data_IF_384196346851
#
_entry.id   IF_384196346851
#
_cell.length_a   1.000
_cell.length_b   1.000
_cell.length_c   1.000
_cell.angle_alpha   90.00
_cell.angle_beta   90.00
_cell.angle_gamma   90.00
#
_symmetry.space_group_name_H-M   'P 1'
#
loop_
_entity.id
_entity.type
_entity.pdbx_description
1 polymer ?
#
# COMPACT_ATOMS: atom_id res chain seq x y z
N UNK A 1 16.15 1.07 -13.55
CA UNK A 1 14.87 1.70 -13.74
C UNK A 1 14.88 3.17 -13.58
N UNK A 2 13.37 3.79 -14.12
CA UNK A 2 13.49 4.66 -13.98
C UNK A 2 13.73 5.17 -12.41
N UNK A 3 14.06 6.83 -12.17
CA UNK A 3 14.62 7.01 -10.89
C UNK A 3 12.99 6.67 -10.05
N UNK A 4 13.26 6.36 -8.62
CA UNK A 4 12.10 6.37 -7.52
C UNK A 4 12.19 6.95 -6.26
N UNK A 5 12.90 8.51 -6.66
CA UNK A 5 12.71 9.49 -5.52
C UNK A 5 11.67 10.52 -5.46
N UNK A 6 10.67 10.86 -6.05
CA UNK A 6 9.51 11.28 -6.40
C UNK A 6 8.70 10.36 -5.74
N UNK A 7 8.16 9.45 -6.60
CA UNK A 7 7.21 8.37 -5.53
C UNK A 7 7.76 8.19 -4.21
N UNK A 8 8.98 7.56 -3.85
CA UNK A 8 9.24 7.67 -2.26
C UNK A 8 9.05 8.93 -1.42
N UNK A 9 9.42 10.09 -2.05
CA UNK A 9 8.65 11.04 -0.86
C UNK A 9 7.21 11.27 -0.95
N UNK A 10 6.80 10.98 -1.73
CA UNK A 10 5.25 11.16 -1.81
C UNK A 10 5.05 9.73 -0.89
N UNK A 11 5.49 8.39 -1.15
CA UNK A 11 4.82 7.60 -0.14
C UNK A 11 5.09 8.35 1.28
N UNK A 12 6.29 8.67 1.86
CA UNK A 12 6.79 9.02 3.23
C UNK A 12 5.67 9.94 3.43
N UNK A 13 5.23 11.11 2.84
CA UNK A 13 4.06 11.97 2.96
C UNK A 13 3.09 11.10 3.28
N UNK A 14 2.37 10.69 2.34
CA UNK A 14 1.26 9.90 2.22
C UNK A 14 1.10 8.56 3.94
N UNK A 15 1.97 7.95 4.03
CA UNK A 15 1.96 7.56 5.08
C UNK A 15 2.15 8.50 6.66
N UNK A 16 2.76 9.70 7.31
CA UNK A 16 2.76 11.03 8.01
C UNK A 16 0.99 10.79 7.71
N UNK A 17 0.76 11.57 6.27
CA UNK A 17 -0.92 12.01 6.56
C UNK A 17 -1.83 10.72 7.12
N UNK A 18 -1.63 9.68 6.81
CA UNK A 18 -2.30 8.18 7.24
C UNK A 18 -2.34 8.44 8.87
N UNK A 19 -0.43 8.47 9.32
CA UNK A 19 -0.56 8.16 10.67
C UNK A 19 -1.23 9.98 11.44
N UNK A 20 -1.03 11.04 10.99
CA UNK A 20 -2.01 11.96 11.38
C UNK A 20 -3.49 11.58 11.50
N UNK A 21 -4.18 11.39 10.66
CA UNK A 21 -5.95 10.90 10.50
C UNK A 21 -5.63 10.23 11.78
N UNK A 22 -4.81 8.77 12.12
CA UNK A 22 -5.08 7.84 12.89
C UNK A 22 -5.16 8.24 14.20
N UNK A 23 -4.24 9.29 14.46
CA UNK A 23 -3.81 9.60 15.82
C UNK A 23 -4.93 11.11 15.90
N UNK A 24 -5.47 11.40 15.15
CA UNK A 24 -6.32 12.63 15.58
C UNK A 24 -7.53 11.89 15.59
N UNK A 25 -8.20 11.16 14.71
CA UNK A 25 -8.92 9.99 14.74
C UNK A 25 -9.44 9.52 16.83
N UNK A 26 -8.55 9.05 16.75
CA UNK A 26 -7.81 8.05 17.94
C UNK A 26 -8.30 8.78 19.33
N UNK A 27 -7.46 10.31 19.13
CA UNK A 27 -7.92 11.56 20.27
C UNK A 27 -9.05 11.66 20.37
N UNK A 28 -9.98 12.05 19.37
CA UNK A 28 -11.11 12.69 19.56
C UNK A 28 -12.14 11.43 20.34
N UNK A 29 -11.69 10.26 19.89
CA UNK A 29 -12.60 8.93 20.57
C UNK A 29 -12.04 8.25 22.03
N UNK A 30 -10.80 8.38 22.36
CA UNK A 30 -10.71 8.15 23.74
C UNK A 30 -11.81 8.17 24.57
N UNK A 31 -12.25 9.40 25.05
CA UNK A 31 -13.37 9.66 26.05
C UNK A 31 -13.73 8.79 26.02
N UNK A 32 -14.61 8.50 24.96
CA UNK A 32 -16.04 7.84 25.04
C UNK A 32 -15.61 5.90 24.93
N UNK A 33 -14.28 5.71 24.46
CA UNK A 33 -14.24 4.16 23.96
C UNK A 33 -13.09 3.80 25.83
N UNK A 34 -12.26 4.46 25.79
CA UNK A 34 -11.03 3.91 26.71
C UNK A 34 -10.71 4.97 28.25
N UNK A 35 -11.56 6.15 28.17
CA UNK A 35 -11.40 6.76 29.70
C UNK A 35 -12.46 6.35 30.73
N UNK A 36 -12.43 6.39 31.70
CA UNK A 36 -12.67 5.96 32.89
C UNK A 36 -13.89 5.84 33.04
N UNK A 37 -14.81 6.35 32.29
CA UNK A 37 -16.29 5.81 32.17
C UNK A 37 -17.00 5.24 30.56
N UNK A 38 -16.09 4.92 29.49
CA UNK A 38 -15.23 4.74 28.69
C UNK A 38 -15.91 3.06 28.72
N UNK A 39 -16.41 2.32 26.96
CA UNK A 39 -16.51 1.41 26.80
C UNK A 39 -15.54 0.31 27.12
N UNK A 40 -14.28 0.34 27.05
CA UNK A 40 -13.71 -0.31 27.20
C UNK A 40 -12.24 0.69 28.31
N UNK A 41 -12.19 0.82 29.12
CA UNK A 41 -11.11 1.30 30.12
C UNK A 41 -9.46 1.40 29.98
N UNK A 42 -8.39 1.79 29.33
CA UNK A 42 -7.62 1.69 29.16
C UNK A 42 -6.93 0.73 30.16
N UNK A 43 -7.31 1.48 31.53
CA UNK A 43 -6.45 1.35 32.97
C UNK A 43 -6.78 -0.73 33.23
N UNK A 44 -8.17 -1.03 32.66
CA UNK A 44 -8.31 -2.63 32.98
C UNK A 44 -6.83 -3.17 32.05
N UNK A 45 -6.76 -2.92 31.14
CA UNK A 45 -5.46 -3.02 30.34
C UNK A 45 -3.82 -3.55 30.60
N UNK A 46 -3.92 -2.45 31.57
CA UNK A 46 -2.23 -2.35 31.75
C UNK A 46 -2.29 -2.15 33.70
N UNK A 47 -2.65 -3.32 34.25
CA UNK A 47 -2.48 -3.61 35.71
C UNK A 47 -1.16 -3.62 36.09
N UNK A 48 -0.40 -3.25 37.00
CA UNK A 48 0.75 -3.57 37.41
C UNK A 48 0.79 -5.09 38.27
N UNK A 49 0.99 -6.06 37.71
CA UNK A 49 0.83 -7.36 38.57
C UNK A 49 2.41 -7.63 39.33
N UNK A 50 3.15 -6.65 40.36
CA UNK A 50 4.06 -6.97 40.71
C UNK A 50 5.36 -7.81 39.34
N UNK A 51 5.39 -7.47 39.19
CA UNK A 51 6.26 -7.89 37.46
C UNK A 51 7.16 -6.90 37.40
N UNK A 52 8.44 -7.15 36.91
CA UNK A 52 9.37 -6.22 36.76
C UNK A 52 9.06 -5.98 35.51
N UNK A 53 9.88 -4.34 35.33
CA UNK A 53 9.77 -3.82 34.39
C UNK A 53 9.96 -4.62 32.72
N UNK A 54 10.77 -5.72 32.46
CA UNK A 54 11.27 -5.62 31.65
C UNK A 54 10.16 -6.85 31.48
N UNK A 55 9.94 -7.90 32.42
CA UNK A 55 8.18 -8.60 31.78
C UNK A 55 7.08 -7.72 31.91
N UNK A 56 6.81 -6.51 31.81
CA UNK A 56 5.61 -5.99 31.77
C UNK A 56 5.80 -5.43 30.23
N UNK A 57 7.42 -4.97 29.49
CA UNK A 57 7.07 -4.51 28.17
C UNK A 57 7.48 -5.45 27.60
N UNK A 58 7.85 -6.83 27.63
CA UNK A 58 7.87 -8.60 27.37
C UNK A 58 5.93 -8.63 26.81
N UNK A 59 5.73 -8.33 27.84
CA UNK A 59 4.15 -9.36 27.51
C UNK A 59 3.38 -8.37 26.86
N UNK A 60 3.35 -6.95 27.27
CA UNK A 60 2.61 -5.41 26.72
C UNK A 60 3.73 -4.64 26.08
N UNK A 61 4.11 -4.66 24.84
CA UNK A 61 5.18 -3.43 24.60
C UNK A 61 4.41 -2.37 24.15
N UNK A 62 4.11 -1.24 25.08
CA UNK A 62 3.69 0.19 25.67
C UNK A 62 4.56 0.72 25.81
N UNK A 63 4.17 2.35 25.58
CA UNK A 63 5.47 3.98 25.72
C UNK A 63 4.50 3.84 27.26
N UNK A 64 2.46 3.51 27.13
CA UNK A 64 2.02 4.02 28.28
C UNK A 64 2.09 3.30 29.62
N UNK A 65 3.32 2.78 30.54
CA UNK A 65 4.03 2.22 31.47
C UNK A 65 4.51 3.38 32.06
N UNK A 66 5.00 4.43 31.11
CA UNK A 66 5.83 5.63 31.55
C UNK A 66 4.59 6.16 32.14
N UNK A 67 3.10 6.69 31.88
CA UNK A 67 2.07 7.56 31.96
C UNK A 67 2.13 7.69 33.62
N UNK A 68 2.18 6.67 34.53
CA UNK A 68 1.96 7.48 35.61
C UNK A 68 3.36 8.26 36.90
N UNK A 69 4.71 7.80 36.05
CA UNK A 69 5.41 8.84 36.27
C UNK A 69 5.61 10.13 36.08
N UNK A 70 4.25 10.41 34.75
CA UNK A 70 4.10 11.77 34.37
C UNK A 70 3.23 12.28 35.26
N UNK A 71 2.89 11.29 36.00
CA UNK A 71 1.68 12.04 36.99
C UNK A 71 -0.05 11.88 36.20
N UNK A 72 0.01 10.67 35.02
CA UNK A 72 -0.93 10.48 33.87
C UNK A 72 -1.73 9.52 34.32
N UNK A 73 -2.76 9.50 34.22
CA UNK A 73 -3.46 7.73 33.67
C UNK A 73 -3.30 7.31 32.91
N UNK A 74 -3.31 6.16 33.01
CA UNK A 74 -3.27 5.37 31.71
C UNK A 74 -4.79 5.57 30.17
N UNK A 75 -5.08 6.65 30.63
CA UNK A 75 -6.43 7.23 29.34
C UNK A 75 -5.51 8.56 28.88
N UNK A 76 -5.36 9.24 30.05
CA UNK A 76 -4.30 11.06 29.69
C UNK A 76 -3.33 10.15 29.07
N UNK A 77 -2.84 9.75 29.67
CA UNK A 77 -1.26 9.33 28.86
C UNK A 77 -1.66 8.64 26.94
N UNK A 78 -3.15 8.01 27.01
CA UNK A 78 -3.14 7.64 25.54
C UNK A 78 -3.29 8.61 24.71
N UNK A 79 -4.19 9.67 25.27
CA UNK A 79 -4.14 11.32 24.44
C UNK A 79 -3.12 12.24 24.27
N UNK A 80 -2.59 11.94 25.16
CA UNK A 80 -1.11 12.99 25.10
C UNK A 80 -0.29 12.16 24.46
N UNK A 81 -0.10 10.29 24.02
CA UNK A 81 0.96 10.40 22.98
C UNK A 81 0.18 10.42 21.88
N UNK A 82 -1.33 10.45 21.56
CA UNK A 82 -2.33 10.55 20.18
C UNK A 82 -2.26 11.80 19.91
N UNK A 83 -1.97 13.02 20.77
CA UNK A 83 -1.72 14.24 20.07
C UNK A 83 -0.91 14.01 19.72
N UNK A 84 0.43 14.23 20.42
CA UNK A 84 1.87 14.32 20.05
C UNK A 84 2.09 13.13 18.55
N UNK A 85 1.67 12.28 18.65
CA UNK A 85 1.87 11.61 17.24
C UNK A 85 1.17 12.02 16.25
N UNK A 86 -0.04 12.65 16.45
CA UNK A 86 -0.97 13.77 15.51
C UNK A 86 0.34 14.94 15.13
N UNK A 87 0.45 15.73 16.21
CA UNK A 87 1.16 16.78 15.82
C UNK A 87 3.05 16.70 15.14
N UNK A 88 3.67 15.86 15.61
CA UNK A 88 4.68 14.78 14.79
C UNK A 88 4.60 14.29 13.72
N UNK A 89 3.50 13.91 12.78
CA UNK A 89 2.75 13.16 12.11
C UNK A 89 2.58 13.95 10.93
N UNK A 90 1.84 15.59 11.84
CA UNK A 90 1.36 16.81 10.42
C UNK A 90 2.69 17.62 10.60
N UNK A 91 4.14 17.54 11.42
CA UNK A 91 5.00 17.74 10.90
C UNK A 91 5.74 17.16 10.18
N UNK A 92 6.15 16.02 9.45
CA UNK A 92 6.39 14.75 8.91
C UNK A 92 6.04 14.87 7.42
N UNK A 93 4.57 15.58 7.33
CA UNK A 93 3.93 15.68 6.24
C UNK A 93 4.48 16.80 5.32
N UNK A 94 4.29 17.58 6.34
CA UNK A 94 4.48 19.38 5.98
C UNK A 94 6.14 19.68 6.01
N UNK A 95 6.65 19.11 6.77
CA UNK A 95 8.61 19.48 6.58
C UNK A 95 9.26 18.23 6.23
N UNK A 96 9.90 18.47 5.33
CA UNK A 96 10.68 17.39 4.51
C UNK A 96 11.82 16.94 5.53
N UNK A 97 12.37 17.69 6.05
CA UNK A 97 13.55 17.55 7.08
C UNK A 97 12.90 16.57 7.93
N UNK A 98 11.78 16.71 8.30
CA UNK A 98 10.66 15.88 9.73
C UNK A 98 10.91 14.52 9.14
N UNK A 99 10.87 13.72 7.73
CA UNK A 99 11.01 12.54 6.85
C UNK A 99 12.22 11.98 6.96
N UNK A 100 12.54 11.48 8.14
CA UNK A 100 14.00 10.72 8.80
C UNK A 100 13.60 9.29 9.58
N UNK A 101 14.32 8.39 9.25
CA UNK A 101 13.59 7.26 10.21
C UNK A 101 13.50 7.11 11.33
N UNK A 102 14.04 7.80 12.26
CA UNK A 102 13.81 8.22 13.84
C UNK A 102 12.52 8.84 14.09
N UNK A 103 11.81 9.98 13.24
CA UNK A 103 10.59 10.31 13.48
C UNK A 103 9.28 9.14 12.72
N UNK A 104 10.12 8.38 11.91
CA UNK A 104 8.95 7.26 11.52
C UNK A 104 8.63 5.70 12.37
N UNK A 105 9.91 5.77 13.23
CA UNK A 105 10.30 4.90 14.30
C UNK A 105 9.63 5.43 15.82
N UNK A 106 9.38 6.86 15.65
CA UNK A 106 8.50 7.17 16.55
C UNK A 106 7.25 7.33 16.51
N UNK A 107 6.73 7.47 15.41
CA UNK A 107 5.40 7.32 14.85
C UNK A 107 5.32 5.75 15.03
N UNK A 108 5.79 5.27 14.64
CA UNK A 108 5.37 3.54 14.83
C UNK A 108 4.70 2.96 16.27
N UNK A 109 6.28 3.46 16.80
CA UNK A 109 5.96 3.17 18.70
C UNK A 109 5.28 3.72 18.75
N UNK A 110 4.70 4.53 19.00
CA UNK A 110 3.46 5.16 19.37
C UNK A 110 2.21 4.66 18.98
N UNK A 111 2.15 4.40 17.91
CA UNK A 111 0.53 4.05 17.32
C UNK A 111 0.56 2.01 17.70
N UNK A 112 1.88 1.12 17.85
CA UNK A 112 2.17 0.12 18.12
C UNK A 112 1.80 0.49 20.02
N UNK A 113 2.02 1.37 20.34
CA UNK A 113 1.75 1.46 22.20
C UNK A 113 0.24 1.74 22.53
N UNK A 114 -0.52 2.10 21.52
CA UNK A 114 -1.68 2.83 21.53
C UNK A 114 -2.54 0.89 20.74
N UNK A 115 -1.97 0.76 19.95
CA UNK A 115 -2.74 -0.86 19.71
C UNK A 115 -2.64 -1.78 20.96
N UNK A 116 -2.07 -1.58 21.81
CA UNK A 116 -1.42 -2.51 22.54
C UNK A 116 -2.14 -2.78 23.81
N UNK A 117 -3.15 -1.33 23.75
CA UNK A 117 -4.04 -0.70 25.08
C UNK A 117 -5.09 -0.79 24.29
N UNK A 118 -5.78 -0.60 23.02
CA UNK A 118 -6.99 -0.19 22.52
C UNK A 118 -7.70 -1.45 22.19
N UNK A 119 -7.59 -2.52 22.81
CA UNK A 119 -7.95 -4.07 22.60
C UNK A 119 -8.76 -4.14 21.13
N UNK A 120 -10.00 -4.24 21.44
CA UNK A 120 -11.15 -4.45 20.55
C UNK A 120 -11.18 -3.39 19.16
N UNK A 121 -10.74 -2.54 19.60
CA UNK A 121 -11.14 -1.08 18.91
C UNK A 121 -10.07 -0.80 17.90
N UNK A 122 -8.91 -1.35 18.59
CA UNK A 122 -7.64 -1.36 17.35
C UNK A 122 -6.93 -2.46 16.94
N UNK A 123 -7.54 -3.26 16.85
CA UNK A 123 -7.16 -4.72 16.35
C UNK A 123 -7.90 -5.08 15.08
N UNK A 124 -7.84 -4.00 14.39
CA UNK A 124 -8.63 -4.09 12.82
C UNK A 124 -7.40 -4.19 11.93
N UNK A 125 -7.86 -5.19 11.04
CA UNK A 125 -7.01 -5.16 9.32
C UNK A 125 -6.69 -3.91 9.20
N UNK A 126 -6.67 -2.56 8.89
CA UNK A 126 -5.63 -1.27 9.16
C UNK A 126 -5.38 -0.81 10.04
N UNK A 127 -5.33 -1.30 11.46
CA UNK A 127 -3.98 -1.10 12.56
C UNK A 127 -3.60 -1.81 12.26
N UNK A 128 -3.00 -3.30 11.76
CA UNK A 128 -2.09 -3.86 11.22
C UNK A 128 -1.30 -3.49 10.06
N UNK A 129 -2.28 -2.85 8.90
CA UNK A 129 -1.32 -2.38 7.83
C UNK A 129 -0.65 -1.46 8.17
N UNK A 130 -1.14 -0.59 9.32
CA UNK A 130 -0.77 1.12 9.31
C UNK A 130 0.70 0.89 9.94
N UNK A 131 0.72 -0.24 11.22
CA UNK A 131 1.57 -0.91 11.85
C UNK A 131 3.06 -1.53 10.77
N UNK A 132 2.74 -2.39 9.49
CA UNK A 132 3.37 -3.04 8.72
C UNK A 132 4.15 -1.71 7.87
N UNK A 133 3.24 -0.84 7.41
CA UNK A 133 3.51 -0.04 6.48
C UNK A 133 4.37 1.42 7.29
N UNK A 134 4.26 1.72 8.19
CA UNK A 134 4.89 2.46 9.30
C UNK A 134 6.46 1.93 9.43
N UNK A 135 6.39 0.27 9.86
CA UNK A 135 7.56 -0.17 9.87
C UNK A 135 8.58 0.08 8.36
N UNK A 136 7.93 -0.32 6.67
CA UNK A 136 8.39 0.03 6.05
C UNK A 136 8.96 1.02 5.76
N UNK A 137 8.21 2.73 6.27
CA UNK A 137 8.52 3.95 5.90
C UNK A 137 9.72 4.07 6.98
N UNK A 138 10.38 3.57 8.01
CA UNK A 138 11.47 3.54 8.58
C UNK A 138 12.18 2.98 7.66
N UNK A 139 12.67 2.16 6.99
CA UNK A 139 13.21 1.66 6.09
C UNK A 139 13.13 2.19 4.34
N UNK A 140 12.15 3.36 4.19
CA UNK A 140 12.10 3.97 3.21
C UNK A 140 13.08 5.36 3.19
N UNK A 141 12.77 5.67 4.60
CA UNK A 141 13.02 7.21 4.99
C UNK A 141 14.77 7.40 4.81
N UNK A 142 15.22 8.40 4.34
CA UNK A 142 16.31 9.09 4.12
C UNK A 142 17.11 9.20 5.84
N UNK A 143 18.58 8.77 5.40
CA UNK A 143 18.94 8.82 6.57
C UNK A 143 19.98 9.79 6.91
N UNK A 144 20.25 10.95 5.25
CA UNK A 144 20.10 12.17 5.47
C UNK A 144 19.52 13.19 4.70
N UNK A 145 18.74 14.42 5.29
CA UNK A 145 17.77 14.86 5.00
C UNK A 145 18.45 15.67 3.45
N UNK A 146 17.07 15.84 2.46
CA UNK A 146 17.67 16.40 0.98
C UNK A 146 17.96 17.88 1.53
N UNK A 147 18.19 18.72 1.90
CA UNK A 147 19.18 20.07 1.71
C UNK A 147 20.29 20.17 2.36
N UNK A 148 20.92 18.65 2.52
CA UNK A 148 22.39 18.82 3.15
C UNK A 148 23.06 17.85 1.68
N UNK A 149 21.96 17.25 0.83
CA UNK A 149 23.20 17.23 -0.82
C UNK A 149 23.18 17.94 -2.19
N UNK A 150 24.26 18.58 -1.54
CA UNK A 150 24.61 19.50 -2.42
C UNK A 150 24.22 18.92 -3.45
N UNK A 151 23.97 20.06 -4.72
CA UNK A 151 23.71 20.23 -6.15
C UNK A 151 24.87 19.33 -6.56
N UNK A 152 25.07 18.35 -7.13
CA UNK A 152 25.44 17.29 -7.80
C UNK A 152 26.26 19.07 -9.30
N UNK A 153 27.17 18.88 -9.93
CA UNK A 153 27.36 20.06 -10.72
C UNK A 153 26.60 19.43 -11.96
N UNK A 154 25.48 20.34 -12.84
CA UNK A 154 24.88 20.19 -13.83
C UNK A 154 25.82 19.36 -14.83
N UNK A 155 25.02 17.79 -15.10
CA UNK A 155 25.18 16.91 -15.87
C UNK A 155 25.38 15.16 -14.85
N UNK A 156 25.71 15.38 -13.53
CA UNK A 156 25.28 13.80 -13.03
C UNK A 156 24.22 13.90 -12.13
N UNK A 157 23.18 13.24 -12.75
CA UNK A 157 22.15 12.51 -11.86
C UNK A 157 22.66 12.40 -10.45
N UNK A 158 22.45 12.93 -9.21
CA UNK A 158 22.83 12.64 -8.04
C UNK A 158 22.19 10.85 -7.79
N UNK A 159 23.30 9.15 -7.72
CA UNK A 159 22.60 8.52 -8.16
C UNK A 159 21.93 7.59 -7.24
N UNK A 160 20.80 7.06 -7.09
CA UNK A 160 20.13 6.72 -6.63
C UNK A 160 20.90 5.63 -5.13
N UNK A 161 21.27 6.00 -4.24
CA UNK A 161 21.92 4.80 -3.58
C UNK A 161 21.41 3.37 -3.88
N UNK A 162 22.27 2.11 -4.03
CA UNK A 162 22.36 1.15 -4.57
C UNK A 162 20.92 0.14 -3.19
N UNK A 163 21.11 0.57 -2.18
CA UNK A 163 20.07 0.45 -1.41
C UNK A 163 18.57 0.69 -1.48
N UNK A 164 18.55 2.00 -2.00
CA UNK A 164 17.13 2.37 -2.03
C UNK A 164 16.21 1.56 -2.42
N UNK A 165 16.43 0.77 -3.34
CA UNK A 165 15.28 0.19 -4.36
C UNK A 165 14.52 -0.91 -3.67
N UNK A 166 15.25 -2.00 -2.37
CA UNK A 166 15.05 -2.38 -1.86
C UNK A 166 13.99 -2.01 -0.77
N UNK A 167 13.42 -1.09 -0.04
CA UNK A 167 12.78 -1.10 0.67
C UNK A 167 11.78 -0.82 0.15
N UNK A 168 11.79 0.21 -1.28
CA UNK A 168 10.20 0.02 -2.10
C UNK A 168 9.62 -1.31 -2.79
N UNK A 169 10.96 -2.20 -3.10
CA UNK A 169 10.20 -3.30 -3.45
C UNK A 169 9.57 -3.92 -2.09
N UNK A 170 9.24 -4.09 -1.46
CA UNK A 170 8.80 -4.30 -0.10
C UNK A 170 7.14 -3.45 -0.16
N UNK A 171 7.69 -2.66 -0.16
CA UNK A 171 6.00 -1.91 -0.33
C UNK A 171 5.45 -2.57 -1.06
N UNK A 172 5.92 -2.49 -2.84
CA UNK A 172 5.41 -3.13 -3.72
C UNK A 172 4.75 -4.79 -3.26
N UNK A 173 5.51 -5.25 -2.37
CA UNK A 173 4.90 -6.73 -2.29
C UNK A 173 4.43 -6.54 -0.97
N UNK A 174 4.11 -5.58 0.00
CA UNK A 174 2.95 -5.54 0.75
C UNK A 174 1.73 -4.76 -0.34
N UNK A 175 1.41 -4.46 -0.85
CA UNK A 175 0.55 -3.94 -1.58
C UNK A 175 0.11 -5.06 -2.84
N UNK A 176 1.18 -5.58 -3.07
CA UNK A 176 0.71 -6.84 -3.71
C UNK A 176 -0.43 -8.11 -2.86
N UNK A 177 0.14 -8.68 -1.19
CA UNK A 177 -0.01 -9.09 -1.17
C UNK A 177 -1.68 -8.72 -0.21
N UNK A 178 -1.50 -7.74 -0.34
CA UNK A 178 -2.89 -6.81 0.38
C UNK A 178 -3.70 -6.94 -0.98
N UNK A 179 -3.56 -6.93 -2.06
CA UNK A 179 -4.85 -6.94 -2.84
C UNK A 179 -5.09 -8.18 -3.36
N UNK A 180 -4.22 -9.22 -3.91
CA UNK A 180 -4.28 -10.36 -3.74
C UNK A 180 -4.84 -11.28 -2.69
N UNK A 181 -4.94 -11.06 -1.50
CA UNK A 181 -5.67 -11.30 -0.25
C UNK A 181 -7.32 -10.94 -0.32
N UNK A 182 -7.40 -9.79 -0.57
CA UNK A 182 -8.58 -9.62 -0.59
C UNK A 182 -9.57 -9.61 -1.92
N UNK A 183 -9.09 -10.26 -2.84
CA UNK A 183 -9.80 -10.94 -3.67
C UNK A 183 -10.09 -12.38 -3.40
N UNK A 184 -9.08 -13.05 -2.88
CA UNK A 184 -9.19 -14.24 -2.71
C UNK A 184 -9.72 -14.54 -1.65
N UNK A 185 -9.85 -13.90 -0.18
CA UNK A 185 -10.56 -13.96 0.74
C UNK A 185 -12.38 -14.04 0.32
N UNK A 186 -12.86 -13.12 -0.58
CA UNK A 186 -14.19 -12.79 -0.91
C UNK A 186 -14.72 -14.28 -1.66
N UNK A 187 -13.58 -15.14 -2.34
CA UNK A 187 -13.71 -16.34 -2.79
C UNK A 187 -13.73 -17.52 -1.66
N UNK A 188 -12.99 -17.73 -1.28
CA UNK A 188 -12.00 -18.70 -0.26
C UNK A 188 -13.39 -18.80 0.64
N UNK A 189 -14.26 -17.42 1.55
CA UNK A 189 -15.06 -17.46 2.30
C UNK A 189 -16.44 -18.05 1.77
N UNK A 190 -16.67 -18.43 0.43
CA UNK A 190 -18.06 -19.36 0.21
C UNK A 190 -19.00 -18.49 0.17
N UNK A 191 -19.20 -16.93 0.46
CA UNK A 191 -20.34 -16.13 0.39
C UNK A 191 -20.99 -16.52 -0.52
N UNK A 192 -22.44 -16.70 -0.76
CA UNK A 192 -23.07 -16.93 -2.16
C UNK A 192 -23.01 -15.63 -2.68
N UNK A 193 -23.19 -14.41 -1.70
CA UNK A 193 -23.31 -13.47 -2.71
C UNK A 193 -22.34 -12.72 -3.44
N UNK A 194 -20.82 -12.97 -3.21
CA UNK A 194 -19.58 -13.05 -3.89
C UNK A 194 -19.73 -14.18 -5.12
N UNK A 195 -20.27 -15.26 -4.86
CA UNK A 195 -20.18 -15.97 -5.70
C UNK A 195 -21.16 -16.17 -6.58
N UNK A 196 -22.52 -15.38 -6.65
CA UNK A 196 -23.70 -15.31 -7.38
C UNK A 196 -23.32 -14.05 -7.98
N UNK A 197 -21.94 -12.90 -7.53
CA UNK A 197 -21.89 -11.57 -8.29
C UNK A 197 -22.78 -10.53 -7.69
N UNK A 198 -23.43 -11.34 -6.54
CA UNK A 198 -24.51 -10.06 -6.21
C UNK A 198 -23.89 -9.43 -5.17
N UNK A 199 -22.82 -8.83 -4.05
CA UNK A 199 -22.46 -8.58 -3.02
C UNK A 199 -22.77 -7.23 -2.97
N UNK A 200 -22.69 -6.47 -3.80
CA UNK A 200 -22.98 -4.76 -4.25
C UNK A 200 -24.20 -4.89 -4.19
N UNK A 201 -25.51 -5.76 -4.38
CA UNK A 201 -26.81 -5.11 -3.85
C UNK A 201 -27.09 -5.19 -2.64
N UNK A 202 -26.26 -5.62 -1.79
CA UNK A 202 -26.71 -5.65 -0.26
C UNK A 202 -25.33 -4.53 0.34
N UNK A 203 -24.70 -4.36 -0.26
CA UNK A 203 -23.00 -3.65 0.88
C UNK A 203 -23.58 -2.36 0.74
N UNK A 204 -24.11 -1.86 0.42
CA UNK A 204 -24.38 -0.11 0.29
C UNK A 204 -25.37 -0.05 1.43
N UNK A 205 -26.30 -0.95 0.93
CA UNK A 205 -27.51 -0.63 2.56
C UNK A 205 -26.89 -1.34 3.98
N UNK A 206 -26.12 -1.87 3.61
CA UNK A 206 -25.68 -2.88 5.10
C UNK A 206 -24.81 -2.18 5.60
N UNK A 207 -23.97 -1.29 5.15
CA UNK A 207 -22.64 -0.07 5.62
C UNK A 207 -23.29 -0.19 7.75
N UNK A 208 -22.26 -0.01 8.11
CA UNK A 208 -22.37 0.81 9.11
C UNK A 208 -22.56 2.30 9.30
N UNK A 209 -21.94 3.34 8.85
CA UNK A 209 -21.73 4.55 8.25
C UNK A 209 -21.86 4.62 7.00
N UNK A 210 -22.99 4.33 5.95
CA UNK A 210 -22.90 5.00 4.56
C UNK A 210 -23.25 6.19 4.37
N UNK A 211 -22.17 5.97 2.98
CA UNK A 211 -21.94 7.95 2.72
C UNK A 211 -23.75 8.37 1.55
N UNK A 212 -23.58 9.06 1.58
CA UNK A 212 -24.56 9.82 0.46
C UNK A 212 -24.58 8.73 -0.64
N UNK A 213 -23.62 9.13 -1.27
CA UNK A 213 -23.08 8.39 -3.14
C UNK A 213 -23.66 6.89 -2.72
N UNK A 214 -23.38 5.89 -1.33
CA UNK A 214 -23.85 4.82 -1.37
C UNK A 214 -25.44 4.59 -1.62
N UNK A 215 -26.12 5.69 -1.12
CA UNK A 215 -27.45 5.42 -1.50
C UNK A 215 -27.39 5.48 -3.36
N UNK A 216 -27.23 6.43 -3.75
CA UNK A 216 -27.34 6.69 -5.17
C UNK A 216 -26.55 5.19 -6.09
N UNK A 217 -25.25 4.79 -5.33
CA UNK A 217 -24.84 3.34 -5.68
C UNK A 217 -25.94 2.14 -5.83
N UNK A 218 -26.67 2.24 -4.67
CA UNK A 218 -27.61 1.04 -4.16
C UNK A 218 -28.74 1.07 -5.26
N UNK A 219 -28.98 2.11 -6.08
CA UNK A 219 -30.23 2.35 -6.94
C UNK A 219 -29.83 1.64 -8.15
N UNK A 220 -28.86 1.29 -8.19
CA UNK A 220 -27.97 0.89 -9.66
C UNK A 220 -28.41 -0.38 -10.19
N UNK A 221 -29.09 -0.76 -11.77
CA UNK A 221 -29.02 -1.74 -12.23
C UNK A 221 -28.65 -2.84 -11.81
N UNK A 222 -29.18 -4.50 -11.41
CA UNK A 222 -28.29 -5.33 -10.73
C UNK A 222 -27.42 -6.05 -11.51
N UNK A 223 -27.46 -5.91 -13.04
CA UNK A 223 -26.60 -6.01 -14.21
C UNK A 223 -25.33 -5.40 -13.77
N UNK A 224 -24.94 -3.72 -13.36
CA UNK A 224 -24.11 -2.86 -12.98
C UNK A 224 -23.29 -3.68 -12.23
N UNK A 225 -24.46 -3.76 -10.49
CA UNK A 225 -23.56 -3.92 -9.41
C UNK A 225 -22.81 -5.39 -10.43
N UNK A 226 -23.45 -6.65 -10.48
CA UNK A 226 -22.78 -7.78 -10.99
C UNK A 226 -21.34 -7.58 -11.80
N UNK A 227 -21.28 -6.54 -12.94
CA UNK A 227 -20.15 -6.11 -13.43
C UNK A 227 -18.89 -5.66 -12.54
N UNK A 228 -19.47 -4.64 -11.72
CA UNK A 228 -18.87 -4.10 -10.79
C UNK A 228 -18.20 -5.02 -10.10
N UNK A 229 -18.82 -6.29 -9.34
CA UNK A 229 -17.79 -7.47 -8.75
C UNK A 229 -16.97 -8.10 -9.31
N UNK A 230 -17.65 -8.41 -10.79
CA UNK A 230 -16.04 -8.82 -11.91
C UNK A 230 -15.17 -7.87 -11.66
N UNK A 231 -15.34 -6.71 -12.23
CA UNK A 231 -13.91 -5.66 -12.19
C UNK A 231 -13.39 -5.41 -10.38
N UNK A 232 -14.03 -5.97 -9.33
CA UNK A 232 -13.42 -5.87 -8.71
C UNK A 232 -12.42 -7.53 -8.24
N UNK A 233 -12.67 -8.85 -8.64
CA UNK A 233 -12.44 -9.52 -8.43
C UNK A 233 -11.15 -9.39 -10.12
N UNK A 234 -11.13 -8.83 -11.00
CA UNK A 234 -10.23 -8.77 -11.92
C UNK A 234 -9.41 -7.74 -11.14
N UNK A 235 -9.58 -6.61 -10.63
CA UNK A 235 -8.35 -5.61 -9.98
C UNK A 235 -7.75 -6.12 -9.22
N UNK A 236 -8.35 -6.93 -8.41
CA UNK A 236 -7.46 -7.46 -7.07
C UNK A 236 -6.88 -8.78 -6.98
N UNK A 237 -7.07 -9.99 -8.13
CA UNK A 237 -7.03 -11.14 -8.36
C UNK A 237 -6.01 -10.90 -9.48
N UNK A 238 -6.20 -10.55 -10.89
CA UNK A 238 -5.69 -11.13 -11.95
C UNK A 238 -4.80 -9.52 -12.44
N UNK A 239 -5.35 -8.09 -11.57
CA UNK A 239 -4.35 -7.11 -11.95
C UNK A 239 -2.56 -7.15 -11.37
N UNK A 240 -2.69 -7.48 -9.87
CA UNK A 240 -1.48 -7.50 -8.88
C UNK A 240 -0.30 -7.94 -9.01
N UNK A 241 -0.40 -8.92 -10.56
CA UNK A 241 0.79 -9.98 -10.62
C UNK A 241 1.66 -8.96 -11.58
N UNK A 242 0.97 -7.49 -12.23
CA UNK A 242 1.61 -6.47 -13.33
C UNK A 242 2.29 -5.77 -12.62
N UNK A 243 2.19 -5.47 -10.90
CA UNK A 243 3.07 -4.43 -10.27
C UNK A 243 4.33 -4.81 -10.50
N UNK A 244 4.71 -5.99 -10.83
CA UNK A 244 6.15 -6.48 -10.61
C UNK A 244 6.50 -6.34 -12.30
N UNK A 245 5.61 -6.05 -13.69
CA UNK A 245 5.87 -6.04 -14.69
C UNK A 245 7.42 -5.32 -15.00
N UNK A 246 7.73 -5.62 -15.71
CA UNK A 246 9.27 -5.11 -16.42
C UNK A 246 8.44 -3.58 -17.47
N UNK A 247 7.32 -3.88 -17.92
CA UNK A 247 6.94 -2.93 -18.32
C UNK A 247 6.38 -2.34 -18.23
N UNK A 248 6.63 -0.87 -18.64
CA UNK A 248 6.11 0.61 -17.36
C UNK A 248 4.29 0.44 -17.77
N UNK A 249 4.15 0.41 -19.00
CA UNK A 249 2.77 0.68 -19.50
C UNK A 249 1.81 -0.37 -18.32
N UNK A 250 2.39 -1.38 -18.64
CA UNK A 250 1.10 -2.53 -17.66
C UNK A 250 1.56 -1.95 -16.31
N UNK A 251 2.56 -1.91 -15.48
CA UNK A 251 2.41 -1.49 -14.09
C UNK A 251 1.92 -0.01 -13.98
N UNK A 252 1.90 0.88 -14.97
CA UNK A 252 0.74 2.25 -14.77
C UNK A 252 -0.90 1.72 -14.98
N UNK A 253 -0.87 1.11 -15.62
CA UNK A 253 -2.39 0.50 -15.57
C UNK A 253 -2.66 -0.31 -14.62
N UNK A 254 -2.27 -1.20 -13.63
CA UNK A 254 -2.43 -1.09 -12.99
C UNK A 254 -2.56 -0.44 -11.73
N UNK A 255 -1.62 0.61 -11.73
CA UNK A 255 -1.61 1.57 -10.47
C UNK A 255 -3.15 2.30 -10.58
N UNK A 256 -3.68 2.85 -11.75
CA UNK A 256 -4.56 3.30 -12.58
C UNK A 256 -5.75 2.82 -12.08
N UNK A 257 -5.56 1.31 -12.19
CA UNK A 257 -6.82 0.41 -11.69
C UNK A 257 -6.91 0.31 -10.13
N UNK A 258 -6.01 0.19 -9.67
CA UNK A 258 -6.15 0.53 -7.98
C UNK A 258 -6.82 1.51 -7.56
N UNK A 259 -6.01 2.83 -7.98
CA UNK A 259 -6.61 3.90 -7.66
C UNK A 259 -8.04 3.96 -8.00
N UNK A 260 -8.23 3.24 -9.33
CA UNK A 260 -9.57 3.77 -9.65
C UNK A 260 -11.02 2.66 -8.56
N UNK A 261 -10.46 1.33 -7.95
CA UNK A 261 -11.11 0.75 -6.83
C UNK A 261 -10.99 1.60 -5.97
N UNK A 262 -9.92 1.92 -5.33
CA UNK A 262 -9.96 3.08 -3.82
C UNK A 262 -10.65 4.08 -3.77
N UNK A 263 -10.87 4.87 -4.76
CA UNK A 263 -11.35 5.81 -5.03
C UNK A 263 -13.10 5.86 -5.22
N UNK A 264 -13.15 5.03 -5.93
CA UNK A 264 -14.75 4.31 -5.83
C UNK A 264 -15.12 4.15 -3.95
N UNK A 265 -14.45 3.02 -3.58
CA UNK A 265 -14.65 2.60 -1.93
C UNK A 265 -14.80 3.67 -1.69
N UNK A 266 -13.89 4.55 -1.70
CA UNK A 266 -13.74 5.76 -0.67
C UNK A 266 -15.27 6.19 -0.86
N UNK A 267 -15.97 7.04 -1.96
CA UNK A 267 -16.74 7.35 -2.73
C UNK A 267 -18.20 6.85 -2.19
N UNK A 268 -18.29 5.47 -1.96
CA UNK A 268 -19.09 4.80 -1.60
C UNK A 268 -19.47 4.33 -0.54
N UNK A 269 -18.35 4.30 0.40
CA UNK A 269 -18.10 2.91 1.73
C UNK A 269 -17.40 4.47 2.51
N UNK A 270 -17.21 4.40 3.78
CA UNK A 270 -16.42 4.32 5.06
C UNK A 270 -15.60 3.33 5.87
N UNK A 271 -14.35 3.08 5.34
CA UNK A 271 -13.27 2.01 6.14
C UNK A 271 -12.50 2.76 6.81
N UNK A 272 -12.81 4.18 7.20
CA UNK A 272 -11.38 4.80 7.98
C UNK A 272 -10.12 4.90 6.97
N UNK A 273 -8.99 4.97 7.43
CA UNK A 273 -7.66 5.54 7.01
C UNK A 273 -7.50 4.24 5.66
N UNK A 274 -8.06 2.89 5.45
CA UNK A 274 -7.81 2.06 5.18
C UNK A 274 -7.50 1.83 3.17
N UNK A 275 -8.04 2.50 3.04
CA UNK A 275 -8.10 2.52 1.68
C UNK A 275 -7.15 3.92 0.99
N UNK A 276 -7.04 4.99 1.75
CA UNK A 276 -6.37 6.27 2.27
C UNK A 276 -4.49 5.32 1.86
N UNK A 277 -4.35 4.35 2.76
CA UNK A 277 -3.44 3.82 3.37
C UNK A 277 -3.11 2.80 1.41
N UNK A 278 -3.83 2.28 0.85
CA UNK A 278 -3.77 1.61 -0.09
C UNK A 278 -3.76 2.39 -1.23
N UNK A 279 -4.28 3.49 -1.12
CA UNK A 279 -3.47 4.64 -2.02
C UNK A 279 -2.04 4.84 -1.90
N UNK A 280 -1.54 5.39 -0.90
CA UNK A 280 -0.47 5.57 -0.48
C UNK A 280 0.68 4.49 -1.14
N UNK A 281 0.26 3.00 -0.67
CA UNK A 281 0.60 1.92 -1.14
C UNK A 281 0.93 1.85 -2.61
N UNK A 282 0.55 2.28 -3.45
CA UNK A 282 0.64 2.26 -5.00
C UNK A 282 1.14 3.20 -5.27
N UNK A 283 1.75 4.23 -4.88
CA UNK A 283 2.97 4.94 -5.43
C UNK A 283 3.66 4.29 -5.50
N UNK A 284 4.05 2.89 -4.82
CA UNK A 284 5.06 2.15 -5.79
C UNK A 284 5.64 1.71 -7.04
N UNK A 285 4.13 1.84 -7.21
CA UNK A 285 4.23 1.78 -8.68
C UNK A 285 4.76 2.59 -9.80
N UNK A 286 4.54 3.83 -9.36
CA UNK A 286 5.21 4.81 -9.66
C UNK A 286 7.17 5.09 -10.20
N UNK A 287 7.00 6.13 -10.74
CA UNK A 287 8.68 6.46 -11.52
C UNK A 287 8.20 7.84 -11.29
N UNK A 288 9.88 7.96 -11.11
CA UNK A 288 10.16 10.04 -11.66
C UNK A 288 9.81 10.40 -12.77
N UNK A 289 9.63 9.45 -14.34
CA UNK A 289 9.30 9.95 -15.15
C UNK A 289 7.51 10.45 -14.96
N UNK A 290 6.99 9.70 -14.64
CA UNK A 290 5.55 9.66 -14.61
C UNK A 290 4.89 10.91 -13.70
N UNK A 291 5.76 11.33 -12.47
CA UNK A 291 5.75 12.36 -11.66
C UNK A 291 5.73 14.02 -12.23
N UNK A 292 7.59 14.02 -12.74
CA UNK A 292 7.91 15.08 -13.28
C UNK A 292 7.94 15.24 -14.78
N UNK A 293 7.01 14.57 -15.29
CA UNK A 293 6.46 15.34 -16.48
C UNK A 293 5.22 16.55 -16.39
N UNK A 294 6.23 17.29 -16.61
CA UNK A 294 5.22 18.92 -17.08
C UNK A 294 4.75 18.91 -18.54
N UNK A 295 3.59 19.23 -18.05
CA UNK A 295 2.47 19.46 -19.81
C UNK A 295 3.81 20.41 -20.53
N UNK A 296 4.86 20.16 -21.17
CA UNK A 296 5.41 21.87 -21.31
C UNK A 296 6.77 21.95 -22.47
N UNK A 297 7.41 20.65 -21.97
CA UNK A 297 8.94 20.69 -22.57
C UNK A 297 9.25 19.10 -22.86
N UNK A 298 8.91 18.77 -24.28
CA UNK A 298 8.92 17.66 -24.61
C UNK A 298 9.40 17.39 -26.16
N UNK A 299 9.93 18.31 -26.57
CA UNK A 299 10.68 18.29 -27.97
C UNK A 299 11.92 17.50 -27.86
N UNK A 300 11.55 15.93 -27.78
CA UNK A 300 12.25 14.90 -28.03
C UNK A 300 13.01 14.74 -29.45
N UNK A 301 13.62 15.73 -29.91
CA UNK A 301 14.74 14.91 -31.01
C UNK A 301 14.61 13.91 -31.67
N UNK A 302 13.95 13.56 -32.53
CA UNK A 302 13.92 12.55 -32.75
C UNK A 302 15.03 11.56 -33.40
N UNK A 303 15.88 11.35 -32.50
CA UNK A 303 17.35 10.37 -32.94
C UNK A 303 16.63 8.87 -33.77
N UNK A 304 17.46 8.70 -35.13
CA UNK A 304 17.21 7.67 -35.69
C UNK A 304 17.06 6.52 -34.34
N UNK A 305 16.05 5.69 -34.65
CA UNK A 305 16.13 4.31 -33.94
C UNK A 305 16.85 3.12 -34.40
N UNK A 306 17.89 3.17 -33.45
CA UNK A 306 18.09 1.87 -34.12
C UNK A 306 17.66 0.29 -34.27
N UNK A 307 17.46 -0.52 -35.20
CA UNK A 307 17.20 -1.55 -35.50
C UNK A 307 16.52 -2.48 -34.25
N UNK A 308 18.07 -3.15 -33.03
CA UNK A 308 17.56 -3.87 -32.16
C UNK A 308 16.54 -2.99 -31.14
N UNK A 309 16.64 -1.49 -31.21
CA UNK A 309 15.51 -0.98 -30.16
C UNK A 309 14.12 -0.76 -30.88
N UNK A 310 13.48 -0.60 -32.04
CA UNK A 310 12.78 -0.94 -33.11
C UNK A 310 12.19 -2.03 -32.59
N UNK A 311 13.05 -3.36 -32.59
CA UNK A 311 11.96 -4.77 -32.27
C UNK A 311 11.84 -4.80 -30.96
N UNK A 312 12.76 -4.30 -30.12
CA UNK A 312 12.63 -4.73 -28.57
C UNK A 312 11.45 -3.62 -28.03
N UNK A 313 11.19 -2.46 -28.79
CA UNK A 313 9.78 -2.07 -28.71
C UNK A 313 8.79 -2.30 -29.13
N UNK A 314 8.40 -3.45 -29.94
CA UNK A 314 7.25 -3.88 -30.74
C UNK A 314 7.33 -5.29 -30.12
N UNK A 315 8.23 -6.16 -29.26
CA UNK A 315 8.17 -7.18 -28.53
C UNK A 315 7.62 -6.74 -27.39
N UNK A 316 7.67 -5.55 -26.90
CA UNK A 316 7.36 -4.85 -25.60
C UNK A 316 5.63 -4.69 -26.25
N UNK A 317 5.45 -4.17 -27.09
CA UNK A 317 4.16 -3.69 -27.43
C UNK A 317 2.99 -5.28 -27.53
N UNK A 318 3.62 -6.27 -28.68
CA UNK A 318 2.80 -7.44 -28.21
C UNK A 318 2.81 -8.12 -26.97
N UNK A 319 3.42 -7.84 -26.08
CA UNK A 319 3.22 -8.54 -25.35
C UNK A 319 2.61 -7.92 -24.15
N UNK A 320 2.62 -6.34 -24.12
CA UNK A 320 1.65 -5.43 -23.60
C UNK A 320 -0.10 -5.94 -24.05
N UNK A 321 -0.27 -6.20 -25.26
CA UNK A 321 -1.04 -6.43 -26.38
C UNK A 321 -1.85 -7.78 -25.64
N UNK A 322 -0.85 -8.74 -25.44
CA UNK A 322 -1.34 -10.06 -25.23
C UNK A 322 -1.72 -10.17 -23.73
N UNK A 323 -0.91 -9.52 -23.06
CA UNK A 323 -1.45 -9.40 -21.32
C UNK A 323 -3.24 -9.00 -21.03
N UNK A 324 -3.10 -7.53 -21.91
CA UNK A 324 -4.25 -7.60 -22.14
C UNK A 324 -5.54 -8.04 -23.05
N UNK A 325 -5.39 -8.85 -23.69
CA UNK A 325 -6.02 -10.04 -24.60
C UNK A 325 -6.17 -10.68 -23.39
N UNK A 326 -5.12 -11.27 -22.60
CA UNK A 326 -5.46 -12.45 -21.78
C UNK A 326 -6.30 -12.10 -20.75
N UNK A 327 -6.39 -11.00 -20.17
CA UNK A 327 -6.91 -10.66 -18.84
C UNK A 327 -8.49 -10.28 -19.23
N UNK A 328 -8.42 -9.99 -20.96
CA UNK A 328 -9.79 -9.73 -21.61
C UNK A 328 -10.62 -10.89 -21.60
N UNK A 329 -9.91 -12.35 -22.31
CA UNK A 329 -10.37 -13.37 -22.19
C UNK A 329 -11.13 -14.15 -21.10
N UNK A 330 -9.95 -14.00 -20.15
CA UNK A 330 -9.99 -14.74 -18.65
C UNK A 330 -11.57 -14.34 -17.85
N UNK A 331 -11.72 -12.77 -18.40
CA UNK A 331 -12.79 -12.08 -17.70
C UNK A 331 -14.09 -12.56 -18.29
N UNK A 332 -13.83 -12.38 -19.49
CA UNK A 332 -15.26 -13.03 -20.60
C UNK A 332 -15.68 -14.60 -20.14
N UNK A 333 -14.79 -14.86 -20.01
CA UNK A 333 -14.70 -16.83 -20.04
C UNK A 333 -14.91 -17.25 -18.37
N UNK A 334 -14.20 -16.41 -17.47
CA UNK A 334 -14.13 -16.79 -15.91
C UNK A 334 -15.88 -16.36 -15.44
N UNK A 335 -16.25 -15.42 -15.98
CA UNK A 335 -17.15 -14.27 -15.43
C UNK A 335 -18.30 -14.54 -17.08
N UNK A 336 -18.63 -15.81 -17.63
CA UNK A 336 -19.22 -15.70 -18.54
C UNK A 336 -20.41 -14.40 -19.48
N UNK A 337 -19.36 -13.47 -19.43
CA UNK A 337 -19.89 -11.99 -19.73
C UNK A 337 -20.90 -12.01 -20.90
N UNK A 338 -21.76 -11.78 -21.44
CA UNK A 338 -23.29 -12.10 -22.66
C UNK A 338 -23.66 -11.06 -23.06
N UNK A 339 -23.68 -10.12 -24.03
CA UNK A 339 -24.27 -9.05 -24.12
C UNK A 339 -25.29 -9.33 -24.79
N UNK A 340 -26.08 -8.41 -23.96
CA UNK A 340 -27.58 -8.63 -24.81
C UNK A 340 -27.64 -7.21 -25.30
N UNK A 341 -28.06 -6.85 -26.55
CA UNK A 341 -28.17 -5.86 -26.93
C UNK A 341 -29.37 -5.28 -27.34
N UNK A 342 -30.35 -6.03 -27.60
CA UNK A 342 -32.03 -5.84 -27.26
C UNK A 342 -32.48 -5.21 -25.78
N UNK A 343 -32.01 -5.77 -24.72
CA UNK A 343 -32.53 -5.13 -23.28
C UNK A 343 -31.27 -3.72 -22.95
N UNK A 344 -29.96 -4.05 -23.75
CA UNK A 344 -28.69 -3.07 -23.53
C UNK A 344 -28.33 -3.37 -22.23
N UNK A 345 -28.01 -4.51 -21.64
CA UNK A 345 -28.00 -5.29 -20.47
C UNK A 345 -26.58 -6.30 -20.69
N UNK A 346 -25.68 -6.31 -19.65
CA UNK A 346 -24.59 -7.42 -19.87
C UNK A 346 -25.02 -8.25 -19.03
N UNK A 347 -25.29 -9.80 -18.95
CA UNK A 347 -25.04 -10.93 -18.24
C UNK A 347 -23.47 -11.24 -17.64
N UNK A 348 -23.88 -11.73 -16.27
CA UNK A 348 -22.59 -11.95 -15.35
C UNK A 348 -23.10 -13.07 -14.85
N UNK A 349 -22.53 -14.13 -15.11
CA UNK A 349 -22.42 -15.45 -14.38
C UNK A 349 -21.16 -15.90 -13.85
N UNK A 350 -20.32 -16.43 -12.27
CA UNK A 350 -19.52 -17.03 -12.33
C UNK A 350 -19.48 -19.01 -12.74
N UNK A 351 -18.23 -18.56 -13.99
CA UNK A 351 -18.25 -20.05 -14.53
C UNK A 351 -17.98 -21.43 -14.13
N UNK A 352 -16.94 -20.90 -12.89
CA UNK A 352 -15.92 -21.88 -12.31
C UNK A 352 -16.70 -22.53 -10.97
N UNK A 353 -15.96 -23.70 -10.47
CA UNK A 353 -16.49 -24.35 -9.27
C UNK A 353 -15.88 -23.83 -8.19
N UNK A 354 -15.92 -23.70 -6.90
CA UNK A 354 -15.12 -23.47 -5.76
C UNK A 354 -13.84 -24.58 -5.76
N UNK A 355 -14.22 -26.01 -5.96
CA UNK A 355 -13.02 -26.90 -6.26
C UNK A 355 -12.07 -26.73 -7.58
N UNK A 356 -12.19 -26.16 -8.67
CA UNK A 356 -11.38 -25.74 -9.60
C UNK A 356 -10.57 -24.20 -8.48
N UNK A 357 -11.23 -23.62 -8.38
CA UNK A 357 -10.72 -22.06 -7.81
C UNK A 357 -9.39 -22.63 -6.55
N UNK A 358 -10.32 -23.43 -5.68
CA UNK A 358 -9.25 -24.30 -4.50
C UNK A 358 -7.68 -24.70 -5.10
N UNK A 359 -7.72 -25.72 -6.07
CA UNK A 359 -6.96 -26.36 -7.00
C UNK A 359 -6.30 -25.46 -7.46
N UNK A 360 -6.78 -24.52 -8.24
CA UNK A 360 -6.04 -23.11 -8.59
C UNK A 360 -5.20 -22.59 -7.84
N UNK A 361 -5.58 -22.11 -6.41
CA UNK A 361 -4.84 -21.08 -5.55
C UNK A 361 -3.82 -22.32 -5.00
N UNK A 362 -3.77 -23.38 -4.87
CA UNK A 362 -2.92 -24.04 -4.34
C UNK A 362 -2.20 -24.23 -4.55
N UNK A 363 -1.87 -24.49 -6.16
CA UNK A 363 -0.99 -24.34 -7.33
C UNK A 363 -0.29 -23.17 -7.32
N UNK A 364 -0.98 -22.59 -7.26
CA UNK A 364 -0.39 -20.96 -7.64
C UNK A 364 0.43 -20.46 -5.95
N UNK A 365 0.39 -20.71 -5.34
CA UNK A 365 0.55 -20.29 -4.01
C UNK A 365 1.82 -20.56 -3.47
N UNK A 366 2.54 -21.60 -3.45
CA UNK A 366 3.92 -22.05 -3.41
C UNK A 366 4.11 -21.45 -4.68
N UNK A 367 4.72 -21.79 -5.72
CA UNK A 367 4.86 -20.94 -7.09
C UNK A 367 5.31 -19.20 -6.59
N UNK A 368 4.28 -18.71 -5.97
CA UNK A 368 4.33 -17.44 -5.86
C UNK A 368 4.85 -17.32 -4.63
N UNK A 369 5.28 -17.53 -4.03
CA UNK A 369 5.78 -17.31 -2.41
C UNK A 369 7.64 -17.88 -3.30
N UNK A 370 7.67 -18.73 -3.84
CA UNK A 370 9.17 -18.80 -4.51
C UNK A 370 9.44 -17.64 -5.27
N UNK A 371 8.71 -17.38 -6.53
CA UNK A 371 8.64 -16.25 -7.03
C UNK A 371 9.36 -14.85 -6.39
N UNK A 372 8.08 -14.60 -5.13
CA UNK A 372 8.53 -13.62 -4.09
C UNK A 372 10.00 -13.60 -3.69
N UNK A 373 10.29 -14.85 -3.17
CA UNK A 373 11.80 -14.92 -2.57
C UNK A 373 12.73 -14.72 -3.08
N UNK A 374 12.26 -15.53 -4.68
CA UNK A 374 13.68 -15.41 -5.90
C UNK A 374 13.81 -13.76 -6.22
N UNK A 375 12.90 -12.88 -6.21
CA UNK A 375 12.71 -11.29 -6.84
C UNK A 375 13.58 -10.82 -5.63
N UNK A 376 12.94 -11.22 -4.47
CA UNK A 376 14.05 -10.21 -3.40
C UNK A 376 15.30 -10.65 -3.39
N UNK A 377 15.60 -11.95 -3.10
CA UNK A 377 17.06 -11.87 -3.63
C UNK A 377 17.87 -11.09 -4.84
N UNK A 378 17.20 -11.68 -5.59
CA UNK A 378 17.85 -10.82 -6.96
C UNK A 378 17.68 -9.08 -6.46
N UNK A 379 16.98 -8.45 -6.41
CA UNK A 379 17.07 -7.41 -5.64
C UNK A 379 18.32 -6.81 -4.58
N UNK A 380 18.33 -7.74 -3.80
CA UNK A 380 19.49 -8.22 -2.54
C UNK A 380 20.75 -8.16 -3.02
N UNK A 381 20.99 -8.94 -4.46
CA UNK A 381 22.53 -9.31 -5.18
C UNK A 381 22.39 -7.87 -5.44
N UNK A 382 21.06 -7.11 -6.52
CA UNK A 382 21.75 -6.40 -7.74
C UNK A 382 22.14 -5.08 -6.72
N UNK A 383 21.39 -5.01 -5.49
CA UNK A 383 21.88 -3.70 -5.03
C UNK A 383 23.08 -4.04 -3.74
N UNK A 384 23.94 -4.93 -3.54
CA UNK A 384 25.37 -5.32 -3.18
C UNK A 384 26.11 -5.41 -4.28
N UNK A 385 25.71 -5.63 -5.41
CA UNK A 385 26.39 -5.88 -6.96
C UNK A 385 26.55 -4.35 -7.33
N UNK A 386 25.94 -2.93 -7.48
CA UNK A 386 25.61 -2.09 -7.38
C UNK A 386 26.42 -0.83 -6.15
N UNK A 387 26.58 -1.61 -4.85
CA UNK A 387 27.36 -0.93 -3.54
C UNK A 387 28.99 -1.24 -4.10
N UNK A 388 29.32 -2.82 -4.55
CA UNK A 388 30.88 -2.80 -4.96
C UNK A 388 30.88 -1.90 -6.06
N UNK A 389 30.55 -2.01 -7.10
CA UNK A 389 30.72 -1.22 -8.27
C UNK A 389 30.93 -0.02 -8.08
N UNK A 390 30.23 0.78 -7.34
CA UNK A 390 30.34 1.95 -6.68
C UNK A 390 32.03 2.05 -6.02
N UNK A 391 31.97 1.24 -4.84
CA UNK A 391 33.14 1.28 -4.14
C UNK A 391 34.83 1.10 -5.07
N UNK A 392 34.41 0.20 -5.79
CA UNK A 392 35.53 0.08 -6.93
C UNK A 392 35.87 1.13 -7.87
N UNK A 393 34.75 2.02 -8.33
CA UNK A 393 34.77 2.95 -9.30
C UNK A 393 35.32 4.38 -8.35
N UNK A 394 35.62 4.59 -6.52
CA UNK A 394 36.34 5.56 -5.91
C UNK A 394 37.46 4.88 -5.87
N UNK A 395 37.97 3.46 -5.33
CA UNK A 395 39.08 3.12 -5.84
C UNK A 395 40.06 3.62 -6.65
N UNK A 396 39.59 3.43 -8.08
CA UNK A 396 40.25 3.85 -9.10
C UNK A 396 40.71 6.19 -9.32
N UNK A 397 39.80 6.54 -8.39
CA UNK A 397 40.24 7.90 -9.03
C UNK A 397 41.13 8.43 -7.89
N UNK A 398 41.38 7.13 -6.55
CA UNK A 398 42.31 8.14 -5.54
C UNK A 398 43.85 7.84 -6.03
N UNK A 399 43.54 6.75 -7.18
CA UNK A 399 45.11 6.49 -7.40
C UNK A 399 45.38 7.30 -8.83
N UNK A 400 45.32 8.13 -8.93
CA UNK A 400 45.48 9.44 -9.72
C UNK A 400 47.18 9.28 -10.05
N UNK A 401 48.26 9.82 -11.00
CA UNK A 401 49.33 9.74 -11.02
C UNK A 401 50.17 11.15 -10.20
N UNK A 402 50.92 10.43 -9.23
CA UNK A 402 51.62 11.40 -8.46
C UNK A 402 53.11 12.02 -9.39
#
# INVERSE_FOLDING_TARGET
MAGSRLPRQLFLQGVAAVFMFAFASLYTQIPGLYGPEGILPARRTLRPQGKGRWQQLWETPTLLWEAPRLGLDTAQGLELLSLLGALVALGALLLSPLRHPVIYLLLWAAYLSACQVGQVFLYFQWDSLLLETGFLAVLVAPLRPASHRKEAPQGRQAGALPHEDLPFWLVRWLLFRLMFASGVVKLTSRCPAWWGLTALTYHYETQCLPTPAAWFAHHLPVWLHKLSVVATFLIEIAVPPLFFAPIRRLRLAAFYSQVLLQVLIIITGNYNFFNLMTLVLTTALLDDQHLAAEPGHGSRKKTATSWPKALLATLSLLLELAVYGLLAYGTVHYFGLEVDWQQRTIHSRTTFTFHQFSQWLKTLTLPTVWLGVASLVWELLSALWRYMAQEAGRGHRCAGPA
#
